data_IF_953523415843
#
_entry.id   IF_953523415843
#
_cell.length_a   1.000
_cell.length_b   1.000
_cell.length_c   1.000
_cell.angle_alpha   90.00
_cell.angle_beta   90.00
_cell.angle_gamma   90.00
#
_symmetry.space_group_name_H-M   'P 1'
#
loop_
_entity.id
_entity.type
_entity.pdbx_description
1 polymer ?
#
# COMPACT_ATOMS: atom_id res chain seq x y z
N UNK A 1 10.00 11.30 16.66
CA UNK A 1 10.52 10.26 16.13
C UNK A 1 12.16 9.79 16.59
N UNK A 2 12.38 8.59 16.68
CA UNK A 2 13.90 8.28 16.88
C UNK A 2 14.35 6.88 16.04
N UNK A 3 15.59 7.15 15.16
CA UNK A 3 15.55 5.91 14.01
C UNK A 3 15.61 4.90 14.71
N UNK A 4 15.57 4.14 15.80
CA UNK A 4 15.44 3.16 16.29
C UNK A 4 14.16 2.87 16.20
N UNK A 5 13.16 3.31 16.63
CA UNK A 5 11.51 2.98 16.18
C UNK A 5 10.91 3.35 14.78
N UNK A 6 11.98 3.75 13.93
CA UNK A 6 11.70 4.00 12.33
C UNK A 6 11.93 2.27 11.41
N UNK A 7 12.63 1.58 12.29
CA UNK A 7 13.53 0.77 11.89
C UNK A 7 12.75 -0.52 12.74
N UNK A 8 12.10 -0.14 13.71
CA UNK A 8 11.07 -1.19 14.40
C UNK A 8 9.96 -1.37 13.60
N UNK A 9 9.18 0.09 13.54
CA UNK A 9 7.95 0.06 12.40
C UNK A 9 8.30 -0.40 11.22
N UNK A 10 9.44 -0.53 10.59
CA UNK A 10 9.26 -1.24 9.25
C UNK A 10 9.77 -2.58 9.20
N UNK A 11 10.42 -3.05 9.98
CA UNK A 11 10.80 -4.62 10.61
C UNK A 11 9.20 -5.39 10.61
N UNK A 12 8.42 -4.40 11.59
CA UNK A 12 7.10 -5.06 11.61
C UNK A 12 6.49 -5.03 10.79
N UNK A 13 6.08 -4.00 9.92
CA UNK A 13 5.81 -4.10 8.71
C UNK A 13 6.17 -5.41 7.59
N UNK A 14 7.29 -5.54 7.53
CA UNK A 14 7.61 -6.46 6.71
C UNK A 14 7.06 -7.93 7.20
N UNK A 15 7.48 -8.58 8.41
CA UNK A 15 6.49 -9.15 8.98
C UNK A 15 5.22 -9.44 8.53
N UNK A 16 4.59 -8.45 9.10
CA UNK A 16 3.05 -8.48 8.90
C UNK A 16 2.77 -9.30 6.99
N UNK A 17 3.36 -7.82 6.62
CA UNK A 17 3.40 -8.31 5.46
C UNK A 17 3.87 -9.60 4.36
N UNK A 18 5.04 -10.40 5.16
CA UNK A 18 5.22 -11.36 4.70
C UNK A 18 4.11 -12.43 5.25
N UNK A 19 3.70 -12.26 6.18
CA UNK A 19 3.01 -13.44 6.88
C UNK A 19 1.42 -13.30 6.44
N UNK A 20 1.19 -12.21 6.18
CA UNK A 20 -0.17 -11.95 4.83
C UNK A 20 0.05 -12.40 3.47
N UNK A 21 1.43 -13.29 2.82
CA UNK A 21 1.36 -13.85 1.81
C UNK A 21 0.71 -15.74 1.63
N UNK A 22 0.57 -15.65 3.14
CA UNK A 22 -0.01 -17.05 3.80
C UNK A 22 -1.64 -16.87 3.77
N UNK A 23 -1.58 -16.19 5.10
CA UNK A 23 -3.00 -15.36 5.32
C UNK A 23 -3.07 -14.29 5.61
N UNK A 24 -3.70 -13.33 5.17
CA UNK A 24 -3.60 -11.72 5.07
C UNK A 24 -4.49 -11.54 6.50
N UNK A 25 -5.60 -12.21 6.68
CA UNK A 25 -6.53 -12.17 7.45
C UNK A 25 -5.77 -12.36 9.27
N UNK A 26 -5.01 -13.65 8.97
CA UNK A 26 -4.37 -13.96 10.00
C UNK A 26 -3.30 -12.75 10.84
N UNK A 27 -2.79 -12.45 9.68
CA UNK A 27 -1.52 -11.69 10.11
C UNK A 27 -2.29 -10.02 10.16
N UNK A 28 -3.37 -9.85 9.74
CA UNK A 28 -4.18 -8.89 10.94
C UNK A 28 -4.02 -9.06 12.15
N UNK A 29 -4.71 -10.49 12.41
CA UNK A 29 -5.09 -10.56 13.71
C UNK A 29 -4.07 -10.76 15.03
N UNK A 30 -2.96 -10.98 14.25
CA UNK A 30 -1.35 -10.59 14.76
C UNK A 30 -1.44 -8.82 15.59
N UNK A 31 -1.78 -8.60 14.84
CA UNK A 31 -2.33 -6.72 15.09
C UNK A 31 -3.20 -6.75 16.28
N UNK A 32 -4.07 -7.42 16.37
CA UNK A 32 -5.08 -6.66 17.07
C UNK A 32 -4.87 -7.22 18.57
N UNK A 33 -4.93 -6.18 19.81
CA UNK A 33 -4.29 -6.34 20.86
C UNK A 33 -3.22 -6.52 21.19
N UNK A 34 -2.44 -6.44 20.44
CA UNK A 34 -1.28 -6.18 20.66
C UNK A 34 -0.41 -4.97 20.64
N UNK A 35 0.38 -4.98 22.32
CA UNK A 35 0.83 -4.15 23.06
C UNK A 35 1.69 -3.34 22.13
N UNK A 36 2.69 -4.03 20.99
CA UNK A 36 3.50 -3.82 20.04
C UNK A 36 3.05 -2.89 19.07
N UNK A 37 1.83 -3.25 18.85
CA UNK A 37 0.81 -2.36 17.59
C UNK A 37 0.48 -1.10 18.18
N UNK A 38 0.42 -0.61 19.36
CA UNK A 38 0.23 0.59 19.89
C UNK A 38 0.64 1.08 20.56
N UNK A 39 2.22 0.17 20.76
CA UNK A 39 3.72 1.33 20.65
C UNK A 39 4.43 1.60 19.83
N UNK A 40 4.05 1.23 18.38
CA UNK A 40 4.94 1.38 17.59
C UNK A 40 3.66 2.04 16.12
N UNK A 41 2.46 2.08 16.34
CA UNK A 41 1.40 2.83 15.77
C UNK A 41 0.63 3.26 16.65
N UNK A 42 0.56 3.54 17.68
CA UNK A 42 -0.63 4.04 17.89
C UNK A 42 -2.13 3.02 18.50
N UNK A 43 -2.14 2.41 17.15
CA UNK A 43 -3.59 1.56 17.17
C UNK A 43 -3.55 0.94 16.25
N UNK A 44 -4.38 -0.10 15.89
CA UNK A 44 -4.26 -0.96 14.96
C UNK A 44 -4.83 0.04 13.36
N UNK A 45 -5.38 1.04 13.78
CA UNK A 45 -5.67 1.91 12.61
C UNK A 45 -4.34 2.89 11.73
N UNK A 46 -4.11 2.87 12.62
CA UNK A 46 -2.34 3.42 13.28
C UNK A 46 -1.34 2.50 11.55
N UNK A 47 -1.60 1.13 11.86
CA UNK A 47 -0.80 0.20 11.42
C UNK A 47 -1.29 0.33 9.98
N UNK A 48 -2.60 -0.16 9.83
CA UNK A 48 -3.11 0.35 8.40
C UNK A 48 -3.02 1.48 7.63
N UNK A 49 -2.73 2.44 8.23
CA UNK A 49 -2.74 3.36 7.65
C UNK A 49 -1.04 3.61 6.94
N UNK A 50 -0.70 3.35 7.83
CA UNK A 50 1.53 3.04 7.67
C UNK A 50 1.44 1.76 6.39
N UNK A 51 0.75 1.31 6.61
CA UNK A 51 0.60 0.05 5.10
C UNK A 51 0.25 0.52 3.99
N UNK A 52 -1.04 1.26 3.69
CA UNK A 52 -1.65 2.70 2.95
C UNK A 52 -0.67 3.34 2.47
N UNK A 53 0.38 4.31 3.23
CA UNK A 53 1.22 4.73 2.88
C UNK A 53 1.98 3.92 2.23
N UNK A 54 2.78 3.21 2.26
CA UNK A 54 4.17 2.24 1.65
C UNK A 54 3.52 1.43 0.76
N UNK A 55 2.48 2.00 -0.14
CA UNK A 55 1.70 1.19 -0.89
C UNK A 55 1.89 2.45 -1.59
N UNK A 56 1.67 3.22 -1.43
CA UNK A 56 1.50 5.26 -2.36
C UNK A 56 2.58 5.55 -2.38
N UNK A 57 3.64 5.43 -1.63
CA UNK A 57 5.00 5.66 -1.91
C UNK A 57 5.49 5.01 -3.33
N UNK A 58 5.45 3.37 -2.97
CA UNK A 58 6.19 2.78 -3.92
C UNK A 58 4.90 3.07 -5.22
N UNK A 59 3.58 2.77 -5.46
CA UNK A 59 3.00 3.20 -6.20
C UNK A 59 3.56 4.62 -7.06
N UNK A 60 4.11 5.78 -6.63
CA UNK A 60 4.52 6.92 -6.97
C UNK A 60 5.73 6.91 -7.24
N UNK A 61 6.45 5.85 -6.80
CA UNK A 61 7.84 5.95 -7.32
C UNK A 61 7.71 5.19 -8.68
N UNK A 62 7.29 4.47 -9.24
CA UNK A 62 6.97 3.62 -10.02
C UNK A 62 6.02 3.84 -11.37
N UNK A 63 5.30 4.81 -11.05
CA UNK A 63 4.60 5.59 -11.71
C UNK A 63 5.46 6.63 -12.50
N UNK A 64 6.39 7.65 -11.65
CA UNK A 64 7.29 8.46 -12.29
C UNK A 64 8.27 7.92 -12.74
N UNK A 65 9.05 6.85 -12.77
CA UNK A 65 9.57 5.84 -13.71
C UNK A 65 8.87 5.81 -14.74
N UNK A 66 7.79 5.22 -15.01
CA UNK A 66 6.48 4.45 -15.75
C UNK A 66 6.17 5.91 -16.71
N UNK A 67 6.06 6.59 -16.52
CA UNK A 67 6.03 8.42 -17.33
C UNK A 67 6.83 8.58 -18.04
N UNK A 68 8.81 8.08 -17.84
CA UNK A 68 9.24 8.43 -18.75
C UNK A 68 9.24 6.69 -19.68
N UNK A 69 9.27 5.93 -19.13
CA UNK A 69 9.01 4.98 -19.97
C UNK A 69 8.20 4.60 -20.88
N UNK A 70 6.70 5.22 -21.33
CA UNK A 70 5.90 5.43 -22.07
C UNK A 70 4.75 3.92 -21.51
N UNK A 71 5.04 3.67 -19.87
CA UNK A 71 3.66 2.63 -19.45
C UNK A 71 2.48 3.21 -18.70
N UNK A 72 1.57 2.32 -18.84
CA UNK A 72 0.56 2.93 -18.61
C UNK A 72 0.19 2.58 -17.01
N UNK A 73 -0.10 3.48 -16.26
CA UNK A 73 -0.22 3.30 -15.08
C UNK A 73 -1.29 2.33 -14.36
N UNK A 74 -1.57 1.76 -15.41
CA UNK A 74 -3.12 0.30 -15.00
C UNK A 74 -1.84 -0.75 -14.70
N UNK A 75 -0.70 -0.60 -15.79
CA UNK A 75 -0.11 -1.65 -15.65
C UNK A 75 1.20 -1.64 -14.45
N UNK A 76 1.31 -0.57 -14.43
CA UNK A 76 2.26 -0.32 -13.33
C UNK A 76 1.41 -0.90 -12.11
N UNK A 77 0.45 -0.44 -11.97
CA UNK A 77 -0.51 -0.95 -10.59
C UNK A 77 -0.71 -1.88 -10.36
N UNK A 78 -0.91 -3.01 -11.65
CA UNK A 78 -0.79 -4.47 -11.65
C UNK A 78 0.11 -5.28 -11.54
N UNK A 79 1.44 -4.56 -11.83
CA UNK A 79 2.64 -5.09 -11.38
C UNK A 79 3.69 -4.90 -10.01
N UNK A 80 2.96 -3.95 -9.93
CA UNK A 80 3.04 -3.92 -8.26
C UNK A 80 2.07 -4.53 -7.11
N UNK A 81 1.03 -4.92 -7.71
CA UNK A 81 0.33 -5.51 -7.04
C UNK A 81 0.94 -7.35 -7.27
N UNK A 82 1.38 -7.84 -8.19
CA UNK A 82 2.17 -8.77 -7.95
C UNK A 82 3.20 -8.93 -7.51
N UNK A 83 3.88 -8.23 -7.35
CA UNK A 83 5.34 -8.18 -7.17
C UNK A 83 5.44 -8.06 -5.59
N UNK A 84 3.96 -7.18 -4.67
CA UNK A 84 3.68 -7.38 -3.18
C UNK A 84 2.68 -7.93 -2.60
N UNK A 85 1.93 -9.01 -3.26
CA UNK A 85 1.13 -9.60 -2.74
C UNK A 85 0.46 -9.82 -1.42
N UNK A 86 1.55 -9.99 -0.29
CA UNK A 86 0.82 -9.92 1.07
C UNK A 86 0.72 -8.52 1.34
N UNK A 87 1.13 -7.26 0.73
CA UNK A 87 0.61 -5.87 1.14
C UNK A 87 -0.45 -5.91 0.44
N UNK A 88 -0.84 -5.97 -0.63
CA UNK A 88 -1.80 -5.69 -1.51
C UNK A 88 -3.12 -6.33 -1.44
N UNK A 89 -2.88 -7.78 -0.61
CA UNK A 89 -3.86 -8.46 0.00
C UNK A 89 -4.51 -7.68 1.46
N UNK A 90 -3.80 -7.26 2.36
CA UNK A 90 -3.46 -6.61 3.52
C UNK A 90 -4.66 -5.37 3.04
N UNK A 91 -4.21 -4.61 2.29
CA UNK A 91 -4.95 -3.34 1.73
C UNK A 91 -6.38 -3.58 1.58
N UNK A 92 -6.64 -4.59 0.63
CA UNK A 92 -8.21 -5.22 0.23
C UNK A 92 -8.71 -5.47 1.68
N UNK A 93 -8.39 -5.71 2.29
CA UNK A 93 -8.87 -6.32 4.11
C UNK A 93 -8.98 -4.67 4.31
N UNK A 94 -8.39 -4.08 4.39
CA UNK A 94 -7.72 -3.14 5.64
C UNK A 94 -9.19 -1.83 4.98
N UNK A 95 -9.11 -1.73 3.24
CA UNK A 95 -10.63 -1.38 3.04
C UNK A 95 -11.49 -1.70 3.67
N UNK A 96 -11.95 -2.48 3.72
CA UNK A 96 -13.37 -3.32 4.55
C UNK A 96 -13.24 -3.37 5.65
N UNK A 97 -12.15 -2.83 6.85
CA UNK A 97 -12.71 -2.57 8.20
C UNK A 97 -12.20 -0.96 8.24
N UNK A 98 -11.48 -0.22 7.86
CA UNK A 98 -11.71 0.67 8.06
C UNK A 98 -12.02 2.15 7.22
N UNK A 99 -12.84 2.61 7.20
CA UNK A 99 -13.42 3.76 6.20
C UNK A 99 -12.17 4.67 5.62
N UNK A 100 -11.35 4.82 6.64
CA UNK A 100 -10.07 6.20 6.41
C UNK A 100 -9.36 5.51 5.39
N UNK A 101 -9.03 4.34 5.67
CA UNK A 101 -7.81 3.58 4.47
C UNK A 101 -8.66 3.87 3.23
N UNK A 102 -10.06 3.15 3.31
CA UNK A 102 -11.28 3.34 2.38
C UNK A 102 -10.83 4.62 1.38
N UNK A 103 -11.41 5.77 2.21
CA UNK A 103 -11.19 7.04 1.35
C UNK A 103 -9.85 7.17 0.68
N UNK A 104 -8.52 6.81 1.61
CA UNK A 104 -7.31 7.04 0.77
C UNK A 104 -7.48 6.41 -0.81
N UNK A 105 -8.29 5.69 -1.31
CA UNK A 105 -8.30 4.83 -2.68
C UNK A 105 -8.65 6.31 -3.94
N UNK A 106 -9.08 6.79 -3.26
CA UNK A 106 -9.06 8.52 -4.11
C UNK A 106 -7.92 8.85 -4.67
N UNK A 107 -6.80 8.87 -3.52
CA UNK A 107 -5.97 9.47 -3.75
C UNK A 107 -4.71 8.46 -4.46
N UNK A 108 -5.01 7.42 -4.61
CA UNK A 108 -4.55 6.32 -5.72
C UNK A 108 -5.04 6.53 -7.07
N UNK A 109 -6.05 6.41 -7.00
CA UNK A 109 -6.58 7.16 -8.25
C UNK A 109 -6.38 8.49 -9.05
N UNK A 110 -5.84 9.10 -7.99
CA UNK A 110 -5.15 10.46 -8.05
C UNK A 110 -4.01 10.60 -9.00
N UNK A 111 -3.41 9.54 -8.25
CA UNK A 111 -1.76 9.67 -8.44
C UNK A 111 -1.56 8.84 -9.30
N UNK A 112 -2.48 8.11 -10.00
CA UNK A 112 -2.52 7.28 -11.62
C UNK A 112 -3.07 8.35 -12.53
N UNK A 113 -3.62 9.51 -12.46
CA UNK A 113 -4.41 10.32 -13.65
C UNK A 113 -3.41 11.54 -13.86
N UNK A 114 -2.46 11.67 -12.47
CA UNK A 114 -1.50 12.74 -12.74
C UNK A 114 0.12 12.20 -13.31
N UNK A 115 0.22 10.84 -12.75
CA UNK A 115 1.55 10.30 -13.16
C UNK A 115 1.33 9.18 -14.40
N UNK A 116 0.17 8.88 -14.30
CA UNK A 116 0.04 7.79 -15.34
C UNK A 116 -0.28 7.89 -16.81
N UNK A 117 0.86 9.06 -17.55
CA UNK A 117 0.86 9.67 -18.83
C UNK A 117 -0.73 9.60 -19.49
N UNK A 118 -0.84 10.36 -20.86
CA UNK A 118 -2.05 10.39 -21.42
C UNK A 118 -2.11 8.55 -21.85
N UNK A 119 -3.26 8.00 -21.13
CA UNK A 119 -3.89 6.89 -21.72
C UNK A 119 -4.18 7.36 -23.15
N UNK A 120 -3.54 6.03 -24.07
CA UNK A 120 -3.93 6.22 -25.49
C UNK A 120 -5.55 5.77 -25.61
N UNK A 121 -6.38 6.93 -25.81
CA UNK A 121 -8.08 6.94 -25.81
C UNK A 121 -7.73 7.80 -26.97
N UNK A 122 -7.09 7.71 -27.57
CA UNK A 122 -7.93 8.32 -29.18
C UNK A 122 -6.86 7.66 -30.59
N UNK A 123 -6.31 6.09 -30.65
CA UNK A 123 -6.27 6.57 -32.35
C UNK A 123 -7.52 5.90 -32.92
N UNK A 124 -8.57 6.34 -33.57
CA UNK A 124 -9.58 6.50 -33.89
C UNK A 124 -9.34 6.90 -35.43
N UNK A 125 -9.37 5.87 -36.39
CA UNK A 125 -8.93 5.81 -37.45
C UNK A 125 -9.79 6.81 -39.05
#
# INVERSE_FOLDING_TARGET
MTWALLHDRMAFMANVIKAAETDPEAALALADGSSEVSRLFGDEEGLLLSLRQRWMTMLVAKLDQAAHDGIAAERVRADLAAAEPGLHSLLEIASRRSLRVRSLSGGERRAMELLGGPSDRQTVA
#
